data_IF_789592113646
#
_entry.id   IF_789592113646
#
_cell.length_a   1.000
_cell.length_b   1.000
_cell.length_c   1.000
_cell.angle_alpha   90.00
_cell.angle_beta   90.00
_cell.angle_gamma   90.00
#
_symmetry.space_group_name_H-M   'P 1'
#
loop_
_entity.id
_entity.type
_entity.pdbx_description
1 polymer ?
#
# COMPACT_ATOMS: atom_id res chain seq x y z
N UNK A 1 7.71 -6.01 -27.21
CA UNK A 1 7.04 -7.36 -26.00
C UNK A 1 6.53 -7.12 -25.48
N UNK A 2 6.67 -6.32 -24.12
CA UNK A 2 5.88 -6.32 -23.26
C UNK A 2 5.10 -4.85 -23.32
N UNK A 3 5.00 -3.85 -24.05
CA UNK A 3 4.35 -2.96 -24.75
C UNK A 3 2.86 -3.62 -25.34
N UNK A 4 2.72 -4.36 -25.89
CA UNK A 4 1.54 -5.03 -26.13
C UNK A 4 0.57 -6.17 -25.35
N UNK A 5 1.38 -6.28 -24.52
CA UNK A 5 0.33 -7.04 -23.24
C UNK A 5 -0.17 -6.04 -22.57
N UNK A 6 0.17 -4.91 -22.14
CA UNK A 6 0.07 -3.66 -21.65
C UNK A 6 -1.45 -3.89 -21.17
N UNK A 7 -2.13 -3.74 -20.43
CA UNK A 7 -3.61 -3.79 -19.93
C UNK A 7 -4.70 -5.15 -20.32
N UNK A 8 -3.63 -6.01 -20.96
CA UNK A 8 -4.30 -6.91 -21.29
C UNK A 8 -4.62 -8.08 -20.11
N UNK A 9 -6.20 -8.44 -19.57
CA UNK A 9 -5.98 -9.59 -18.68
C UNK A 9 -5.67 -11.26 -19.08
N UNK A 10 -4.92 -11.44 -18.11
CA UNK A 10 -4.74 -13.00 -18.44
C UNK A 10 -5.73 -14.17 -18.88
N UNK A 11 -7.20 -14.00 -19.03
CA UNK A 11 -8.01 -14.31 -20.18
C UNK A 11 -7.82 -14.14 -21.28
N UNK A 12 -7.13 -12.45 -21.77
CA UNK A 12 -7.47 -11.73 -23.16
C UNK A 12 -5.55 -12.19 -23.45
N UNK A 13 -4.96 -13.54 -23.24
CA UNK A 13 -3.36 -13.63 -23.36
C UNK A 13 -4.00 -14.67 -24.91
N UNK A 14 -2.95 -14.35 -25.50
CA UNK A 14 -2.68 -15.84 -26.43
C UNK A 14 -2.42 -16.85 -25.53
N UNK A 15 -2.34 -18.22 -25.83
CA UNK A 15 -2.06 -19.41 -25.42
C UNK A 15 -0.53 -19.08 -25.51
N UNK A 16 0.61 -18.64 -26.07
CA UNK A 16 1.75 -18.69 -25.99
C UNK A 16 2.47 -17.61 -24.74
N UNK A 17 1.49 -16.65 -25.11
CA UNK A 17 1.65 -15.96 -23.21
C UNK A 17 1.34 -16.23 -22.28
N UNK A 18 0.11 -17.01 -22.34
CA UNK A 18 -0.03 -17.79 -20.95
C UNK A 18 0.96 -18.80 -20.88
N UNK A 19 1.29 -19.76 -21.38
CA UNK A 19 2.24 -20.32 -21.07
C UNK A 19 3.67 -20.25 -20.57
N UNK A 20 4.12 -18.76 -21.23
CA UNK A 20 5.15 -18.16 -20.39
C UNK A 20 4.69 -17.40 -19.19
N UNK A 21 3.64 -17.08 -18.77
CA UNK A 21 2.93 -16.38 -17.50
C UNK A 21 3.14 -18.10 -16.75
N UNK A 22 2.36 -18.93 -16.70
CA UNK A 22 2.29 -20.02 -15.93
C UNK A 22 3.40 -20.62 -15.85
N UNK A 23 4.38 -20.82 -16.59
CA UNK A 23 5.64 -21.58 -16.40
C UNK A 23 6.64 -20.08 -15.88
N UNK A 24 6.47 -18.88 -15.48
CA UNK A 24 7.34 -17.72 -14.73
C UNK A 24 7.33 -18.29 -13.25
N UNK A 25 8.25 -18.00 -12.86
CA UNK A 25 8.60 -18.32 -11.39
C UNK A 25 8.83 -16.77 -10.30
N UNK A 26 8.15 -17.16 -9.37
CA UNK A 26 8.32 -15.75 -8.24
C UNK A 26 9.30 -16.10 -7.18
N UNK A 27 10.13 -15.85 -7.04
CA UNK A 27 11.37 -15.49 -6.03
C UNK A 27 10.71 -14.94 -4.42
N UNK A 28 10.71 -16.23 -4.12
CA UNK A 28 10.14 -15.20 -2.44
C UNK A 28 11.21 -15.42 -0.92
N UNK A 29 11.53 -14.27 -0.62
CA UNK A 29 12.32 -14.39 0.60
C UNK A 29 10.93 -14.70 1.91
N UNK A 30 10.83 -15.38 2.84
CA UNK A 30 10.09 -15.71 4.04
C UNK A 30 11.16 -14.88 5.25
N UNK A 31 10.57 -14.25 5.49
CA UNK A 31 11.31 -13.61 7.13
C UNK A 31 10.14 -14.26 8.58
N UNK A 32 10.98 -14.91 8.98
CA UNK A 32 10.05 -15.46 10.43
C UNK A 32 10.99 -15.59 11.58
N UNK A 33 10.27 -15.81 13.03
CA UNK A 33 10.84 -15.05 14.17
C UNK A 33 11.74 -13.72 13.97
N UNK A 34 11.35 -12.75 13.82
CA UNK A 34 11.48 -11.19 14.36
C UNK A 34 11.12 -11.25 15.59
N UNK A 35 11.64 -10.65 16.53
CA UNK A 35 11.54 -10.38 17.91
C UNK A 35 11.16 -9.03 17.76
N UNK A 36 11.39 -7.65 17.22
CA UNK A 36 11.48 -6.60 17.03
C UNK A 36 10.58 -6.35 15.86
N UNK A 37 9.39 -5.39 15.74
CA UNK A 37 9.11 -4.92 13.66
C UNK A 37 9.55 -4.05 13.26
N UNK A 38 10.03 -3.25 13.97
CA UNK A 38 12.26 -2.24 13.59
C UNK A 38 12.41 -2.79 12.50
N UNK A 39 13.28 -4.48 12.87
CA UNK A 39 13.77 -4.84 11.84
C UNK A 39 12.87 -5.31 10.43
N UNK A 40 11.73 -5.05 10.62
CA UNK A 40 10.58 -5.38 9.23
C UNK A 40 10.29 -4.65 8.43
N UNK A 41 10.98 -2.95 9.16
CA UNK A 41 10.63 -1.67 8.88
C UNK A 41 11.94 -1.57 7.93
N UNK A 42 12.96 -1.85 8.84
CA UNK A 42 14.26 -1.27 8.13
C UNK A 42 14.36 -2.28 6.46
N UNK A 43 14.45 -3.64 6.64
CA UNK A 43 14.31 -4.59 6.07
C UNK A 43 13.50 -3.81 4.34
N UNK A 44 12.11 -3.99 4.92
CA UNK A 44 11.43 -2.71 3.84
C UNK A 44 11.82 -1.88 3.70
N UNK A 45 12.46 -1.08 4.33
CA UNK A 45 12.88 0.58 3.87
C UNK A 45 14.19 -0.07 2.52
N UNK A 46 15.18 -0.80 3.04
CA UNK A 46 16.37 -1.09 2.67
C UNK A 46 16.17 -2.12 0.91
N UNK A 47 15.18 -2.79 1.06
CA UNK A 47 14.42 -3.71 -0.50
C UNK A 47 13.71 -2.64 -1.35
N UNK A 48 13.23 -1.72 -0.85
CA UNK A 48 12.55 -0.44 -1.42
C UNK A 48 13.13 0.31 -2.81
N UNK A 49 14.75 0.37 -2.44
CA UNK A 49 15.43 1.67 -2.62
C UNK A 49 16.03 0.79 -4.07
N UNK A 50 15.19 0.00 -4.53
CA UNK A 50 15.69 -0.48 -5.89
C UNK A 50 14.63 -0.47 -7.07
N UNK A 51 13.19 0.10 -7.03
CA UNK A 51 12.08 -0.14 -7.26
C UNK A 51 11.68 1.06 -7.29
N UNK A 52 9.76 0.76 -7.93
CA UNK A 52 9.15 2.01 -7.39
C UNK A 52 8.96 1.67 -5.70
N UNK A 53 9.03 2.99 -4.52
CA UNK A 53 9.31 2.98 -3.75
C UNK A 53 7.80 2.94 -2.96
N UNK A 54 7.47 1.96 -2.05
CA UNK A 54 6.50 1.82 -1.07
C UNK A 54 6.20 3.44 -0.35
N UNK A 55 4.96 4.03 0.21
CA UNK A 55 4.77 5.38 0.77
C UNK A 55 4.73 4.67 2.28
N UNK A 56 5.19 5.66 3.00
CA UNK A 56 5.13 5.09 4.72
C UNK A 56 3.92 5.10 5.11
N UNK A 57 2.61 5.21 4.25
CA UNK A 57 1.29 4.45 5.06
C UNK A 57 1.30 2.98 4.09
N UNK A 58 1.29 2.86 2.74
CA UNK A 58 1.53 1.31 2.59
C UNK A 58 2.87 0.27 3.32
N UNK A 59 3.53 0.98 3.97
CA UNK A 59 4.12 0.32 5.03
C UNK A 59 3.72 -0.06 6.16
N UNK A 60 3.49 1.14 6.57
CA UNK A 60 2.21 0.76 7.79
C UNK A 60 0.99 0.57 7.63
N UNK A 61 0.09 0.12 6.84
CA UNK A 61 -0.54 -1.16 6.65
C UNK A 61 -0.65 -2.57 6.19
N UNK A 62 0.82 -2.99 5.80
CA UNK A 62 1.40 -4.18 5.74
C UNK A 62 1.75 -4.39 6.83
N UNK A 63 2.04 -3.52 7.35
CA UNK A 63 3.05 -4.11 9.05
C UNK A 63 2.14 -4.36 10.02
N UNK A 64 0.89 -3.24 10.25
CA UNK A 64 -0.03 -2.89 11.06
C UNK A 64 -1.23 -3.47 11.14
N UNK A 65 -1.29 -4.72 10.80
CA UNK A 65 -2.81 -4.86 10.85
C UNK A 65 -3.71 -5.06 11.84
N UNK A 66 -4.86 -5.25 12.09
CA UNK A 66 -5.86 -4.73 12.79
C UNK A 66 -6.74 -4.24 12.63
N UNK A 67 -7.90 -4.21 13.39
CA UNK A 67 -9.43 -3.77 13.60
C UNK A 67 -9.57 -2.18 13.04
N UNK A 68 -8.52 -1.77 14.08
CA UNK A 68 -8.34 -0.48 13.10
C UNK A 68 -7.85 0.08 11.64
N UNK A 69 -7.04 -0.72 11.27
CA UNK A 69 -6.57 -0.77 10.29
C UNK A 69 -7.54 -1.13 9.09
N UNK A 70 -8.15 -2.01 8.92
CA UNK A 70 -9.08 -2.60 8.55
C UNK A 70 -10.56 -1.65 8.28
N UNK A 71 -10.67 -0.97 9.49
CA UNK A 71 -11.88 0.76 9.30
C UNK A 71 -11.60 1.61 8.87
N UNK A 72 -9.95 1.80 8.66
CA UNK A 72 -9.75 2.87 8.02
C UNK A 72 -9.32 2.42 6.27
N UNK A 73 -9.48 1.52 5.98
CA UNK A 73 -9.36 0.93 4.60
C UNK A 73 -10.97 0.77 3.92
N UNK A 74 -11.64 0.36 4.73
CA UNK A 74 -13.33 0.20 4.50
C UNK A 74 -13.74 1.33 4.96
N UNK A 75 -13.18 2.33 5.14
CA UNK A 75 -14.09 3.45 5.38
C UNK A 75 -13.85 4.25 4.34
N UNK A 76 -12.24 4.38 3.31
CA UNK A 76 -11.96 4.86 2.45
C UNK A 76 -12.29 4.06 1.06
N UNK A 77 -12.75 2.79 1.28
CA UNK A 77 -13.36 2.42 0.16
C UNK A 77 -14.49 2.82 -0.76
N UNK A 78 -14.87 3.91 0.19
CA UNK A 78 -16.33 4.65 -0.43
C UNK A 78 -15.80 6.00 -0.48
N UNK A 79 -15.98 6.95 -1.66
CA UNK A 79 -15.43 8.53 -1.13
C UNK A 79 -16.56 9.35 -0.39
N UNK A 80 -15.45 9.66 0.73
CA UNK A 80 -15.40 10.79 1.90
C UNK A 80 -15.07 11.97 1.48
N UNK A 81 -15.98 12.75 2.50
CA UNK A 81 -15.54 14.40 2.22
C UNK A 81 -13.94 14.77 1.92
N UNK A 82 -13.45 13.68 2.82
CA UNK A 82 -11.46 13.92 2.90
C UNK A 82 -11.30 14.25 1.11
N UNK A 83 -12.12 12.46 0.31
CA UNK A 83 -11.43 13.35 -1.16
C UNK A 83 -11.39 14.17 -2.06
N UNK A 84 -12.61 14.75 -1.53
CA UNK A 84 -13.16 15.95 -2.26
C UNK A 84 -11.84 16.98 -2.20
N UNK A 85 -11.71 17.45 -0.59
CA UNK A 85 -10.57 18.01 -0.49
C UNK A 85 -8.99 17.76 -0.79
N UNK A 86 -8.89 16.27 -1.20
CA UNK A 86 -7.86 15.89 -1.91
C UNK A 86 -7.90 16.13 -3.72
N UNK A 87 -8.87 16.26 -3.78
CA UNK A 87 -9.45 16.43 -5.32
C UNK A 87 -9.63 14.80 -5.80
N UNK A 88 -9.47 14.16 -5.03
CA UNK A 88 -9.69 12.56 -5.41
C UNK A 88 -11.49 12.33 -5.78
N UNK A 89 -11.28 11.31 -6.95
CA UNK A 89 -13.02 10.93 -7.61
C UNK A 89 -12.90 9.35 -7.18
N UNK A 90 -11.59 9.28 -6.98
CA UNK A 90 -12.09 7.40 -6.39
C UNK A 90 -10.82 7.21 -5.30
N UNK A 91 -10.97 6.06 -4.88
CA UNK A 91 -9.79 5.76 -3.20
C UNK A 91 -8.45 5.58 -3.80
N UNK A 92 -7.80 6.24 -3.12
CA UNK A 92 -6.40 6.40 -3.81
C UNK A 92 -5.50 5.34 -3.43
N UNK A 93 -4.80 4.75 -4.77
CA UNK A 93 -3.72 3.50 -5.01
C UNK A 93 -2.60 3.44 -4.16
N UNK A 94 -2.57 4.67 -3.70
CA UNK A 94 -1.18 4.84 -3.04
C UNK A 94 -1.47 5.52 -1.34
N UNK A 95 -2.86 5.02 -1.09
CA UNK A 95 -2.68 4.79 -0.05
C UNK A 95 -3.35 6.29 1.07
N UNK A 96 -2.84 7.68 0.03
CA UNK A 96 -2.70 8.91 1.11
C UNK A 96 -4.16 9.20 1.75
N UNK A 97 -5.30 8.98 1.19
CA UNK A 97 -6.61 8.94 2.00
C UNK A 97 -6.68 8.40 3.08
N UNK A 98 -6.08 6.96 3.09
CA UNK A 98 -6.16 6.68 4.03
C UNK A 98 -5.02 7.42 5.36
N UNK A 99 -3.90 8.29 5.32
CA UNK A 99 -3.04 8.63 5.73
C UNK A 99 -3.68 9.83 6.19
N UNK A 100 -4.25 10.98 5.23
CA UNK A 100 -4.75 11.84 5.81
C UNK A 100 -6.06 11.58 6.95
N UNK A 101 -7.29 10.32 6.70
CA UNK A 101 -7.65 9.95 7.78
C UNK A 101 -6.94 9.95 8.87
N UNK A 102 -5.99 9.15 8.81
CA UNK A 102 -5.51 8.49 10.23
C UNK A 102 -4.95 9.93 10.77
N UNK A 103 -4.27 11.04 10.14
CA UNK A 103 -3.50 12.30 10.71
C UNK A 103 -4.81 13.10 11.15
N UNK A 104 -5.79 12.95 10.89
CA UNK A 104 -7.40 13.38 10.95
C UNK A 104 -7.38 13.15 12.68
N UNK A 105 -7.60 11.68 12.67
CA UNK A 105 -7.97 10.91 14.05
C UNK A 105 -7.08 11.19 14.82
N UNK A 106 -5.51 11.67 14.86
CA UNK A 106 -4.09 12.14 15.65
C UNK A 106 -4.71 13.39 16.43
N UNK A 107 -4.88 13.98 14.75
CA UNK A 107 -5.44 15.82 15.56
C UNK A 107 -6.58 15.99 16.37
N UNK A 108 -7.43 15.00 15.98
CA UNK A 108 -8.77 15.02 16.72
C UNK A 108 -8.54 14.39 18.34
N UNK A 109 -8.00 13.31 18.34
CA UNK A 109 -7.82 12.39 19.76
C UNK A 109 -6.52 13.02 20.78
N UNK A 110 -5.06 13.40 19.92
CA UNK A 110 -4.17 13.69 20.92
C UNK A 110 -3.69 15.18 20.16
N UNK A 111 -4.57 16.61 20.39
CA UNK A 111 -4.08 17.75 19.46
C UNK A 111 -3.32 18.74 20.66
N UNK A 112 -2.67 18.31 21.72
CA UNK A 112 -1.73 18.93 22.07
C UNK A 112 -0.77 17.73 22.30
N UNK A 113 -0.25 16.89 21.55
CA UNK A 113 1.25 15.83 21.44
C UNK A 113 1.34 15.44 20.04
N UNK A 114 0.65 16.03 18.76
CA UNK A 114 0.78 16.34 18.02
C UNK A 114 1.73 17.39 17.13
N UNK A 115 2.94 16.42 17.12
CA UNK A 115 4.18 17.76 16.89
C UNK A 115 4.32 17.11 15.24
N UNK A 116 3.77 17.91 14.36
CA UNK A 116 4.05 17.74 13.54
C UNK A 116 5.76 17.06 12.50
N UNK A 117 6.12 16.08 11.72
CA UNK A 117 6.97 16.19 11.63
C UNK A 117 7.22 17.06 10.26
N UNK A 118 8.46 18.44 10.61
CA UNK A 118 8.35 19.16 9.20
C UNK A 118 9.55 18.59 8.67
#
# INVERSE_FOLDING_TARGET
>A
MLKDLNKLKYVDLDEKSKREFDNSSLRCTVITNFKDIQILYDIFYRLNSGSESLSTQELRQALNKGEFADYLVETTNTLQPTHSVMNLSEPDKRLRDIENLLRLFAFTMYPKEYKGNH
#
